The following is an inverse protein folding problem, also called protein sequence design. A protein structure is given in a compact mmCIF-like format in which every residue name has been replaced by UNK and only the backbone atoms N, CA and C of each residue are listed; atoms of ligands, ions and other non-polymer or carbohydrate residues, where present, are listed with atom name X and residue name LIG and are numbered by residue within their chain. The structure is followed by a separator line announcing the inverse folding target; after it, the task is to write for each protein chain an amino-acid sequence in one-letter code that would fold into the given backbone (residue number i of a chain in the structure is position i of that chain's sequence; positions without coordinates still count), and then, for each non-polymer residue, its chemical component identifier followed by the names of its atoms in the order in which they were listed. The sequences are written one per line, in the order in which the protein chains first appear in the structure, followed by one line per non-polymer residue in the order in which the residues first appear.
data_IF_176186344758
#
_entry.id   IF_176186344758
#
_cell.length_a   1.000
_cell.length_b   1.000
_cell.length_c   1.000
_cell.angle_alpha   90.00
_cell.angle_beta   90.00
_cell.angle_gamma   90.00
#
_symmetry.space_group_name_H-M   'P 1'
#
loop_
_entity.id
_entity.type
_entity.pdbx_description
1 polymer ?
#
# COMPACT_ATOMS: atom_id res chain seq x y z
N UNK A 1 -14.31 5.61 -15.30
CA UNK A 1 -13.24 4.94 -14.12
C UNK A 1 -13.46 5.84 -13.02
N UNK A 2 -13.93 5.99 -11.82
CA UNK A 2 -13.56 6.86 -10.97
C UNK A 2 -11.76 7.02 -10.51
N UNK A 3 -10.92 8.01 -10.46
CA UNK A 3 -10.05 8.42 -10.24
C UNK A 3 -9.54 7.63 -8.72
N UNK A 4 -10.41 8.15 -7.90
CA UNK A 4 -10.07 7.64 -6.37
C UNK A 4 -10.35 5.82 -6.87
N UNK A 5 -11.56 5.44 -7.20
CA UNK A 5 -11.57 4.43 -7.30
C UNK A 5 -10.82 3.39 -7.85
N UNK A 6 -9.92 3.83 -8.95
CA UNK A 6 -8.85 3.90 -9.51
C UNK A 6 -7.62 3.67 -8.56
N UNK A 7 -7.31 4.94 -8.02
CA UNK A 7 -6.23 4.93 -6.73
C UNK A 7 -6.42 3.59 -5.67
N UNK A 8 -7.85 3.72 -5.65
CA UNK A 8 -7.87 2.58 -4.22
C UNK A 8 -7.56 1.12 -4.29
N UNK A 9 -7.97 0.84 -5.41
CA UNK A 9 -7.97 -0.49 -6.56
C UNK A 9 -6.27 -0.72 -6.56
N UNK A 10 -6.01 0.14 -7.01
CA UNK A 10 -4.61 -0.16 -7.40
C UNK A 10 -3.51 -0.20 -6.09
N UNK A 11 -3.89 1.05 -5.06
CA UNK A 11 -2.85 0.28 -4.28
C UNK A 11 -2.98 -1.06 -3.34
N UNK A 12 -4.61 -1.30 -3.45
CA UNK A 12 -4.60 -2.47 -2.82
C UNK A 12 -4.34 -4.01 -3.40
N UNK A 13 -4.17 -3.89 -4.95
CA UNK A 13 -3.47 -5.00 -5.33
C UNK A 13 -2.28 -5.37 -5.02
N UNK A 14 -1.77 -3.85 -5.41
CA UNK A 14 -0.27 -3.53 -5.59
C UNK A 14 0.00 -4.22 -3.87
N UNK A 15 -0.10 -4.08 -2.78
CA UNK A 15 0.06 -4.31 -0.98
C UNK A 15 -0.42 -5.75 -1.09
N UNK A 16 -1.46 -6.50 -1.96
CA UNK A 16 -1.85 -7.93 -1.83
C UNK A 16 -0.53 -8.84 -2.38
N UNK A 17 -0.16 -7.94 -3.65
CA UNK A 17 0.99 -8.99 -4.28
C UNK A 17 2.46 -8.74 -3.26
N UNK A 18 2.57 -7.72 -2.99
CA UNK A 18 3.83 -7.35 -2.14
C UNK A 18 3.92 -8.39 -0.85
N UNK A 19 2.70 -8.41 -0.44
CA UNK A 19 2.56 -9.52 0.60
C UNK A 19 2.51 -11.19 0.63
N UNK A 20 2.44 -11.41 -0.70
CA UNK A 20 2.15 -12.95 -1.69
C UNK A 20 3.70 -13.20 -1.61
N UNK A 21 4.15 -11.95 -2.23
CA UNK A 21 5.69 -12.44 -2.46
C UNK A 21 6.67 -12.30 -1.46
N UNK A 22 6.75 -12.01 -0.11
CA UNK A 22 7.41 -11.66 1.30
C UNK A 22 6.69 -12.41 2.20
N UNK A 23 5.74 -13.09 1.88
CA UNK A 23 5.09 -14.14 2.53
C UNK A 23 4.75 -13.42 4.07
N UNK A 24 4.26 -12.12 3.61
CA UNK A 24 3.97 -11.33 5.14
C UNK A 24 2.37 -11.30 5.59
N UNK A 25 1.85 -10.84 6.27
CA UNK A 25 0.78 -10.65 6.99
C UNK A 25 0.50 -9.20 7.01
N UNK A 26 -0.29 -8.25 6.79
CA UNK A 26 -0.49 -6.70 6.91
C UNK A 26 0.22 -6.51 8.22
N UNK A 27 -0.40 -7.20 9.52
CA UNK A 27 0.71 -6.97 10.54
C UNK A 27 1.86 -7.05 10.88
N UNK A 28 2.27 -7.57 10.32
CA UNK A 28 3.85 -7.74 10.09
C UNK A 28 4.26 -6.59 9.42
N UNK A 29 3.90 -6.09 7.95
CA UNK A 29 3.94 -5.07 7.11
C UNK A 29 4.17 -4.29 8.09
N UNK A 30 3.19 -3.33 8.55
CA UNK A 30 2.71 -2.06 9.59
C UNK A 30 3.47 -2.39 10.80
N UNK A 31 4.00 -3.48 11.28
CA UNK A 31 5.11 -3.60 12.53
C UNK A 31 6.74 -3.57 11.98
N UNK A 32 7.25 -3.87 10.41
CA UNK A 32 8.33 -3.75 10.01
C UNK A 32 8.55 -2.35 9.58
N UNK A 33 7.01 -1.69 8.91
CA UNK A 33 7.22 -0.47 8.11
C UNK A 33 7.61 0.60 9.60
N UNK A 34 7.39 0.24 10.68
CA UNK A 34 7.21 1.32 11.99
C UNK A 34 8.66 0.82 12.37
N UNK A 35 8.82 -0.11 12.56
CA UNK A 35 10.63 -0.87 12.64
C UNK A 35 11.63 0.43 12.05
N UNK A 36 11.08 0.33 10.55
CA UNK A 36 11.82 1.32 9.91
C UNK A 36 11.93 3.22 9.55
N UNK A 37 10.89 2.74 10.60
CA UNK A 37 10.46 4.56 10.89
C UNK A 37 9.30 4.75 10.46
N UNK A 38 8.61 4.03 9.58
CA UNK A 38 7.72 4.27 8.92
C UNK A 38 6.22 4.37 9.17
N UNK A 39 6.32 5.40 10.26
CA UNK A 39 4.82 5.59 11.16
C UNK A 39 3.64 5.23 10.35
N UNK A 40 2.94 4.24 10.62
CA UNK A 40 1.89 3.55 9.98
C UNK A 40 0.85 2.54 10.93
N UNK A 41 -0.25 2.77 11.49
CA UNK A 41 -1.09 1.97 12.14
C UNK A 41 -1.71 0.83 11.56
N UNK A 42 -1.43 -0.18 11.69
CA UNK A 42 -2.18 -2.00 11.12
C UNK A 42 -3.15 -1.87 10.61
N UNK A 43 -4.18 -1.18 11.22
CA UNK A 43 -5.41 -0.63 11.00
C UNK A 43 -5.49 0.20 9.90
N UNK A 44 -4.52 0.99 9.22
CA UNK A 44 -4.32 2.40 8.27
C UNK A 44 -4.14 1.10 7.08
N UNK A 45 -3.34 0.74 7.52
CA UNK A 45 -2.35 -0.24 6.26
C UNK A 45 -3.46 -1.72 5.69
N UNK A 46 -5.07 -1.91 6.98
CA UNK A 46 -5.49 -3.03 6.29
C UNK A 46 -6.62 -2.37 5.74
N UNK A 47 -6.85 -0.95 5.99
CA UNK A 47 -8.21 0.06 4.97
C UNK A 47 -7.24 0.20 3.31
N UNK A 48 -6.23 0.14 3.21
CA UNK A 48 -5.65 0.48 1.91
C UNK A 48 -5.58 -1.11 1.41
N UNK A 49 -5.42 -2.00 2.14
CA UNK A 49 -5.11 -3.44 1.53
C UNK A 49 -6.49 -3.66 1.23
N UNK A 50 -7.64 -3.57 1.59
CA UNK A 50 -9.29 -4.02 1.37
C UNK A 50 -9.72 -3.07 0.40
N UNK A 51 -9.31 -1.15 0.23
CA UNK A 51 -9.55 -0.45 -0.96
C UNK A 51 -10.84 0.36 -0.11
N UNK A 52 -10.26 0.37 0.93
CA UNK A 52 -11.72 0.62 2.01
C UNK A 52 -11.52 2.38 2.08
N UNK A 53 -10.54 3.02 2.14
CA UNK A 53 -9.92 4.03 1.89
C UNK A 53 -9.39 5.02 1.22
N UNK A 54 -9.31 5.91 0.88
CA UNK A 54 -8.02 6.57 -0.20
C UNK A 54 -7.24 6.95 0.68
N UNK A 55 -5.71 6.70 -0.57
CA UNK A 55 -4.50 6.70 0.62
C UNK A 55 -4.03 8.09 -0.01
N UNK A 56 -3.27 8.43 1.04
CA UNK A 56 -2.91 9.78 1.06
C UNK A 56 -1.85 9.85 0.54
N UNK A 57 -1.41 11.03 -0.69
CA UNK A 57 0.07 11.07 -0.76
C UNK A 57 1.12 10.86 -0.14
N UNK A 58 1.61 11.49 0.82
CA UNK A 58 2.20 11.09 1.90
C UNK A 58 2.65 9.71 2.50
N UNK A 59 1.21 8.72 2.48
CA UNK A 59 1.29 7.26 2.59
C UNK A 59 1.59 6.22 1.81
N UNK A 60 1.67 7.01 0.22
CA UNK A 60 1.89 7.02 -0.94
C UNK A 60 3.59 6.69 -1.46
N UNK A 61 3.85 7.66 -0.89
CA UNK A 61 5.46 7.66 -0.81
C UNK A 61 5.53 6.94 0.33
N UNK A 62 5.15 6.70 0.96
CA UNK A 62 5.95 5.85 2.50
C UNK A 62 5.85 4.74 1.83
N UNK A 63 5.02 3.88 1.66
CA UNK A 63 4.24 2.75 1.06
C UNK A 63 5.42 2.33 -0.31
N UNK A 64 5.43 3.59 -1.17
CA UNK A 64 6.77 3.00 -2.07
C UNK A 64 7.98 3.01 -1.57
N UNK A 65 8.42 4.06 -0.82
CA UNK A 65 9.63 3.94 -0.45
C UNK A 65 10.12 2.54 0.28
N UNK A 66 9.37 2.11 1.19
CA UNK A 66 9.33 0.82 1.88
C UNK A 66 9.81 -0.46 0.98
N UNK A 67 8.67 0.11 -0.04
CA UNK A 67 8.36 -1.90 -0.93
C UNK A 67 9.83 -1.62 -2.19
N UNK A 68 10.23 -0.60 -1.96
CA UNK A 68 11.65 0.03 -3.08
C UNK A 68 11.13 0.01 -4.47
N UNK A 69 9.94 1.06 -4.32
CA UNK A 69 9.12 1.37 -5.74
C UNK A 69 8.74 2.82 -5.85
N UNK A 70 8.38 2.91 -7.19
CA UNK A 70 7.66 4.31 -7.40
C UNK A 70 6.40 4.48 -6.96
N UNK A 71 5.88 5.43 -6.65
CA UNK A 71 4.55 5.91 -6.26
C UNK A 71 3.48 5.59 -7.78
N UNK A 72 3.83 5.91 -8.83
CA UNK A 72 3.47 5.54 -10.41
C UNK A 72 3.75 3.86 -10.15
N UNK A 73 4.24 3.28 -10.06
CA UNK A 73 4.45 1.87 -10.01
C UNK A 73 3.18 1.65 -8.92
N UNK A 74 3.02 1.93 -7.67
CA UNK A 74 2.15 1.64 -7.03
C UNK A 74 0.61 2.31 -7.49
N UNK A 75 0.53 2.96 -8.19
CA UNK A 75 -0.44 3.57 -8.77
C UNK A 75 -0.66 3.13 -9.94
N UNK A 76 -0.20 2.92 -10.41
CA UNK A 76 0.19 2.46 -12.62
C UNK A 76 -0.03 0.53 -12.47
N UNK A 77 0.14 -0.04 -11.60
CA UNK A 77 0.70 -1.81 -11.69
C UNK A 77 -0.73 -1.76 -12.15
N UNK A 78 -1.65 -1.67 -12.28
CA UNK A 78 -2.81 -2.16 -12.66
C UNK A 78 -3.97 -1.66 -13.59
N UNK A 79 -3.34 -1.41 -14.56
CA UNK A 79 -4.16 -0.39 -15.93
C UNK A 79 -4.41 -2.25 -16.56
N UNK A 80 -5.04 -3.31 -16.18
CA UNK A 80 -5.42 -4.29 -17.39
C UNK A 80 -6.82 -4.33 -17.00
#
# INVERSE_FOLDING_TARGET
MDYAEHVKSSVAKYLAKHLAESNMTINAMAKDMNAKGYLIRPTTLANYFNGATMVPGSNALMIADYCGTSVDELLGAYVE
#
